data_IF_594695826534
#
_entry.id   IF_594695826534
#
_cell.length_a   1.000
_cell.length_b   1.000
_cell.length_c   1.000
_cell.angle_alpha   90.00
_cell.angle_beta   90.00
_cell.angle_gamma   90.00
#
_symmetry.space_group_name_H-M   'P 1'
#
loop_
_entity.id
_entity.type
_entity.pdbx_description
1 polymer ?
#
# COMPACT_ATOMS: atom_id res chain seq x y z
N UNK A 1 -4.86 27.56 18.32
CA UNK A 1 -3.66 27.79 19.07
C UNK A 1 -2.40 27.29 19.38
N UNK A 2 -1.70 27.94 18.84
CA UNK A 2 -0.38 27.50 19.11
C UNK A 2 0.29 27.93 20.33
N UNK A 3 1.25 27.26 20.99
CA UNK A 3 3.02 28.18 20.89
C UNK A 3 4.22 27.18 20.57
N UNK A 4 4.92 27.92 19.47
CA UNK A 4 6.31 28.29 20.30
C UNK A 4 6.55 28.26 21.33
N UNK A 5 7.92 27.55 21.72
CA UNK A 5 8.89 27.84 22.36
C UNK A 5 10.53 27.10 21.58
N UNK A 6 11.34 28.67 21.57
CA UNK A 6 12.35 28.85 21.39
C UNK A 6 13.34 28.72 21.96
N UNK A 7 14.42 28.12 21.72
CA UNK A 7 16.04 26.98 22.35
C UNK A 7 16.31 28.79 22.80
N UNK A 8 16.99 28.03 24.35
CA UNK A 8 17.73 28.87 25.04
C UNK A 8 19.49 28.33 24.77
N UNK A 9 19.95 28.71 23.89
CA UNK A 9 21.28 28.27 24.03
C UNK A 9 22.24 27.84 25.46
N UNK A 10 22.80 27.38 26.02
CA UNK A 10 24.16 27.17 26.67
C UNK A 10 24.53 27.28 25.75
N UNK A 11 25.64 28.18 26.14
CA UNK A 11 27.11 28.58 25.35
C UNK A 11 28.17 27.84 26.17
N UNK A 12 28.43 27.18 25.18
CA UNK A 12 29.96 26.45 25.53
C UNK A 12 31.02 27.02 24.97
N UNK A 13 31.94 27.38 26.10
CA UNK A 13 33.22 28.16 25.38
C UNK A 13 34.17 26.83 24.94
N UNK A 14 34.50 26.39 24.35
CA UNK A 14 35.51 25.80 23.93
C UNK A 14 35.29 25.91 22.05
N UNK A 15 36.23 26.59 21.30
CA UNK A 15 35.99 26.72 19.66
C UNK A 15 36.34 25.25 18.93
N UNK A 16 35.49 24.72 18.46
CA UNK A 16 35.25 23.88 17.31
C UNK A 16 34.10 23.87 17.11
N UNK A 17 34.71 24.38 15.50
CA UNK A 17 33.64 24.75 14.34
C UNK A 17 32.69 23.20 14.03
N UNK A 18 31.71 23.24 14.43
CA UNK A 18 30.95 21.99 13.65
C UNK A 18 30.28 22.85 12.37
N UNK A 19 31.28 22.08 11.85
CA UNK A 19 30.65 22.23 10.05
C UNK A 19 29.22 21.50 10.06
N UNK A 20 28.06 22.11 10.24
CA UNK A 20 26.88 21.26 9.96
C UNK A 20 26.71 20.92 8.14
N UNK A 21 26.91 19.66 7.85
CA UNK A 21 26.74 19.18 6.70
C UNK A 21 25.17 19.51 6.31
N UNK A 22 24.85 20.70 5.98
CA UNK A 22 23.72 20.95 5.33
C UNK A 22 23.43 19.72 4.01
N UNK A 23 22.78 18.59 4.22
CA UNK A 23 22.26 18.21 3.02
C UNK A 23 21.50 18.72 2.36
N UNK A 24 21.70 19.10 1.37
CA UNK A 24 21.48 20.00 0.40
C UNK A 24 20.22 18.70 -0.28
N UNK A 25 19.16 19.34 0.05
CA UNK A 25 18.13 18.59 -0.66
C UNK A 25 17.87 18.84 -2.13
N UNK A 26 18.47 18.18 -2.84
CA UNK A 26 18.10 18.12 -4.07
C UNK A 26 16.60 18.27 -4.63
N UNK A 27 16.34 19.00 -5.16
CA UNK A 27 14.66 19.01 -6.00
C UNK A 27 14.97 18.88 -7.26
N UNK A 28 14.99 17.73 -7.45
CA UNK A 28 14.98 17.18 -9.12
C UNK A 28 13.37 16.99 -9.15
N UNK A 29 12.61 18.45 -9.83
CA UNK A 29 11.81 18.18 -10.93
C UNK A 29 12.57 17.15 -12.11
N UNK A 30 11.93 16.06 -11.90
CA UNK A 30 12.39 15.52 -13.42
C UNK A 30 11.50 14.92 -14.22
N UNK A 31 10.71 14.71 -15.60
CA UNK A 31 9.38 14.84 -15.66
C UNK A 31 9.35 12.91 -16.00
N UNK A 32 10.74 12.53 -15.70
CA UNK A 32 10.39 10.63 -15.80
C UNK A 32 10.97 10.26 -14.96
N UNK A 33 10.56 10.30 -13.89
CA UNK A 33 11.15 9.52 -12.98
C UNK A 33 12.10 7.84 -12.96
N UNK A 34 11.77 6.99 -14.12
CA UNK A 34 12.28 5.73 -14.20
C UNK A 34 13.60 6.89 -14.78
N UNK A 35 14.24 7.36 -15.57
CA UNK A 35 15.54 8.14 -16.23
C UNK A 35 16.51 7.92 -15.09
N UNK A 36 16.45 8.09 -14.00
CA UNK A 36 17.43 8.79 -12.80
C UNK A 36 17.19 7.48 -11.71
N UNK A 37 17.07 6.21 -12.22
CA UNK A 37 17.41 4.86 -11.25
C UNK A 37 18.25 4.60 -11.56
N UNK A 38 19.54 3.62 -10.92
CA UNK A 38 20.25 2.30 -11.24
C UNK A 38 19.83 1.30 -11.75
N UNK A 39 20.26 0.44 -12.37
CA UNK A 39 19.72 -0.92 -13.06
C UNK A 39 19.63 -1.71 -11.56
N UNK A 40 19.83 -1.72 -10.35
CA UNK A 40 19.78 -2.72 -9.35
C UNK A 40 18.63 -1.82 -8.53
N UNK A 41 18.21 -0.79 -8.64
CA UNK A 41 17.08 -0.26 -8.37
C UNK A 41 15.93 -0.27 -9.11
N UNK A 42 16.10 -0.95 -10.29
CA UNK A 42 14.77 -1.24 -11.03
C UNK A 42 14.59 -2.29 -10.97
N UNK A 43 15.45 -3.49 -10.71
CA UNK A 43 15.67 -5.05 -10.70
C UNK A 43 14.78 -5.06 -9.04
N UNK A 44 15.30 -4.43 -8.17
CA UNK A 44 14.50 -4.54 -6.98
C UNK A 44 12.98 -3.93 -7.17
N UNK A 45 12.90 -2.83 -7.74
CA UNK A 45 11.00 -2.26 -8.10
C UNK A 45 10.45 -3.66 -8.78
N UNK A 46 10.84 -4.48 -9.82
CA UNK A 46 10.17 -5.19 -10.66
C UNK A 46 10.27 -6.72 -10.43
N UNK A 47 11.19 -6.69 -9.21
CA UNK A 47 11.28 -7.71 -8.01
C UNK A 47 10.07 -7.89 -7.37
N UNK A 48 9.68 -6.58 -6.49
CA UNK A 48 8.77 -6.08 -5.57
C UNK A 48 7.31 -6.44 -6.02
N UNK A 49 7.38 -5.56 -7.60
CA UNK A 49 5.89 -5.70 -8.43
C UNK A 49 5.53 -7.54 -8.21
N UNK A 50 6.49 -8.00 -8.80
CA UNK A 50 6.83 -9.71 -9.34
C UNK A 50 5.78 -10.52 -8.06
N UNK A 51 6.57 -10.33 -6.64
CA UNK A 51 6.30 -11.12 -5.70
C UNK A 51 4.86 -10.35 -5.11
N UNK A 52 4.44 -8.58 -5.02
CA UNK A 52 3.47 -8.71 -5.39
C UNK A 52 2.21 -8.97 -5.89
N UNK A 53 2.19 -9.28 -7.56
CA UNK A 53 1.65 -9.84 -8.79
C UNK A 53 1.16 -10.92 -7.79
N UNK A 54 2.04 -11.65 -7.88
CA UNK A 54 1.84 -13.50 -7.16
C UNK A 54 1.19 -13.72 -6.27
N UNK A 55 1.06 -12.44 -5.46
CA UNK A 55 -0.25 -12.47 -4.37
C UNK A 55 -1.62 -13.29 -4.46
N UNK A 56 -2.16 -12.68 -5.86
CA UNK A 56 -3.20 -12.88 -6.22
C UNK A 56 -3.47 -14.46 -7.03
N UNK A 57 -2.35 -15.18 -7.16
CA UNK A 57 -1.84 -16.50 -7.72
C UNK A 57 -2.13 -16.86 -7.14
N UNK A 58 -1.10 -17.07 -5.93
CA UNK A 58 -1.00 -18.10 -4.21
C UNK A 58 -2.30 -17.72 -3.40
N UNK A 59 -2.90 -16.55 -2.85
CA UNK A 59 -5.11 -16.51 -3.01
C UNK A 59 -5.59 -17.73 -3.85
N UNK A 60 -5.31 -17.96 -5.14
CA UNK A 60 -6.04 -18.30 -5.64
C UNK A 60 -6.02 -20.31 -5.41
N UNK A 61 -4.64 -20.60 -5.18
CA UNK A 61 -3.76 -21.92 -4.59
C UNK A 61 -4.42 -21.99 -3.49
N UNK A 62 -3.98 -21.14 -2.60
CA UNK A 62 -4.87 -21.27 -1.13
C UNK A 62 -6.27 -21.48 -1.08
N UNK A 63 -7.11 -20.81 -2.00
CA UNK A 63 -8.49 -21.12 -1.59
C UNK A 63 -9.28 -22.32 -2.40
N UNK A 64 -8.12 -23.24 -2.51
CA UNK A 64 -8.56 -24.57 -3.30
C UNK A 64 -8.80 -25.58 -1.69
N UNK A 65 -8.40 -25.22 -1.06
CA UNK A 65 -8.56 -26.03 0.48
C UNK A 65 -8.66 -25.26 1.84
N UNK A 66 -7.99 -23.98 1.72
CA UNK A 66 -8.72 -23.31 2.92
C UNK A 66 -9.97 -22.01 2.63
N UNK A 67 -10.82 -21.75 3.56
CA UNK A 67 -11.90 -20.66 2.90
C UNK A 67 -11.00 -19.55 3.20
N UNK A 68 -12.08 -18.48 2.24
CA UNK A 68 -11.44 -17.19 2.33
C UNK A 68 -10.96 -16.33 3.86
N UNK A 69 -11.66 -16.35 4.68
CA UNK A 69 -11.02 -15.96 5.98
C UNK A 69 -10.09 -16.75 6.38
N UNK A 70 -9.92 -18.03 6.39
CA UNK A 70 -8.79 -18.82 7.03
C UNK A 70 -7.45 -17.96 6.28
N UNK A 71 -7.57 -18.32 4.48
CA UNK A 71 -6.68 -17.42 3.65
C UNK A 71 -5.87 -16.22 4.09
N UNK A 72 -6.89 -15.11 4.43
CA UNK A 72 -7.14 -13.86 5.03
C UNK A 72 -6.18 -14.12 6.73
N UNK A 73 -6.59 -14.81 7.64
CA UNK A 73 -5.74 -15.14 8.55
C UNK A 73 -4.89 -15.35 8.64
N UNK A 74 -4.27 -16.56 8.06
CA UNK A 74 -2.80 -17.27 8.20
C UNK A 74 -1.83 -16.17 7.33
N UNK A 75 -2.22 -15.18 6.24
CA UNK A 75 -1.90 -14.33 5.17
C UNK A 75 -1.39 -13.66 6.31
N UNK A 76 -2.33 -13.03 7.24
CA UNK A 76 -1.84 -11.88 8.20
C UNK A 76 -1.10 -12.31 9.18
N UNK A 77 -1.06 -13.59 9.45
CA UNK A 77 -0.12 -14.34 10.66
C UNK A 77 0.97 -14.60 10.67
N UNK A 78 1.41 -15.30 9.45
CA UNK A 78 2.66 -15.88 9.40
C UNK A 78 3.37 -14.34 8.62
N UNK A 79 2.31 -13.30 8.21
CA UNK A 79 3.55 -12.10 7.66
C UNK A 79 3.50 -11.60 8.85
N UNK A 80 3.05 -11.55 10.11
CA UNK A 80 3.09 -10.85 11.80
C UNK A 80 4.82 -11.50 12.35
N UNK A 81 4.54 -12.79 11.88
CA UNK A 81 5.81 -13.67 12.57
C UNK A 81 6.70 -13.28 11.56
N UNK A 82 7.03 -13.64 10.15
CA UNK A 82 7.57 -12.79 9.30
C UNK A 82 8.32 -11.50 9.36
N UNK A 83 7.44 -10.25 9.65
CA UNK A 83 8.42 -9.56 10.32
C UNK A 83 8.67 -8.97 11.88
N UNK A 84 8.12 -9.91 12.48
CA UNK A 84 8.31 -9.55 14.09
C UNK A 84 9.77 -10.70 14.03
N UNK A 85 10.16 -11.70 13.26
CA UNK A 85 11.43 -12.12 13.27
C UNK A 85 12.62 -10.89 12.68
N UNK A 86 11.67 -10.09 11.81
CA UNK A 86 12.42 -8.93 10.92
C UNK A 86 13.36 -7.74 11.90
N UNK A 87 12.16 -7.19 12.91
CA UNK A 87 12.08 -6.30 13.72
C UNK A 87 12.64 -6.76 14.92
N UNK A 88 12.44 -8.29 15.38
CA UNK A 88 13.53 -8.62 16.44
C UNK A 88 15.13 -8.73 16.10
N UNK A 89 15.71 -8.45 14.62
CA UNK A 89 17.22 -8.52 14.45
C UNK A 89 17.35 -6.94 14.28
N UNK A 90 16.45 -6.45 13.66
CA UNK A 90 16.63 -4.57 13.66
C UNK A 90 16.70 -4.20 14.69
N UNK A 91 16.35 -4.98 16.06
CA UNK A 91 17.27 -4.28 17.35
C UNK A 91 16.80 -2.83 18.00
N UNK A 92 17.12 -2.63 19.12
CA UNK A 92 16.98 -1.64 20.21
C UNK A 92 15.52 -0.30 20.06
N UNK A 93 15.97 0.08 18.94
CA UNK A 93 14.61 1.62 18.31
C UNK A 93 13.02 0.92 17.87
N UNK A 94 13.35 -0.03 17.20
CA UNK A 94 12.45 -0.79 16.70
C UNK A 94 11.52 -1.28 17.89
N UNK A 95 12.24 -2.09 18.76
CA UNK A 95 11.48 -2.40 20.36
C UNK A 95 11.16 -1.62 21.01
N UNK A 96 11.73 -1.08 21.42
CA UNK A 96 11.56 0.41 22.18
C UNK A 96 10.17 1.31 22.44
N UNK A 97 9.87 1.22 20.78
CA UNK A 97 8.48 2.08 20.26
C UNK A 97 7.67 1.08 20.20
N UNK A 98 7.59 0.00 20.52
CA UNK A 98 6.44 -1.12 20.80
C UNK A 98 5.24 -0.88 21.72
N UNK A 99 5.93 -0.46 22.73
CA UNK A 99 4.91 0.50 23.61
C UNK A 99 4.24 1.28 23.39
N UNK A 100 4.93 2.67 22.74
CA UNK A 100 3.91 3.32 22.23
C UNK A 100 2.87 3.50 21.44
N UNK A 101 2.78 2.28 20.18
CA UNK A 101 1.24 1.73 19.79
C UNK A 101 0.49 1.21 20.69
N UNK A 102 1.32 0.27 21.66
CA UNK A 102 -0.05 -0.44 22.50
C UNK A 102 -0.92 0.58 23.27
N UNK A 103 -0.47 2.00 23.64
CA UNK A 103 -0.58 2.71 24.62
C UNK A 103 -2.22 3.61 24.04
N UNK A 104 -2.44 3.49 22.82
CA UNK A 104 -3.21 3.58 22.00
C UNK A 104 -4.09 2.73 21.37
N UNK A 105 -4.67 1.53 21.95
CA UNK A 105 -5.22 0.17 21.24
C UNK A 105 -6.27 0.53 20.24
N UNK A 106 -7.25 1.80 20.13
CA UNK A 106 -8.36 2.01 19.50
C UNK A 106 -7.52 2.43 18.17
N UNK A 107 -6.20 3.19 17.78
CA UNK A 107 -5.56 3.62 16.82
C UNK A 107 -5.11 2.40 15.98
N UNK A 108 -4.44 1.38 17.18
CA UNK A 108 -3.61 -0.24 16.24
C UNK A 108 -4.64 -0.73 16.02
N UNK A 109 -6.45 -0.79 16.45
CA UNK A 109 -7.54 -1.68 15.97
C UNK A 109 -7.98 -0.79 14.40
N UNK A 110 -8.00 -0.26 14.62
CA UNK A 110 -8.35 0.75 13.05
C UNK A 110 -7.11 0.47 12.04
N UNK A 111 -5.89 0.84 12.62
CA UNK A 111 -4.62 0.40 11.67
C UNK A 111 -4.63 -1.00 11.05
N UNK A 112 -4.94 -1.65 11.77
CA UNK A 112 -5.30 -3.53 11.59
C UNK A 112 -6.60 -3.75 10.99
N UNK A 113 -7.46 -3.22 11.63
CA UNK A 113 -8.85 -3.16 10.82
C UNK A 113 -8.49 -3.02 9.11
N UNK A 114 -8.29 -1.70 8.67
CA UNK A 114 -8.17 -1.17 7.57
C UNK A 114 -6.96 -1.24 6.90
N UNK A 115 -6.15 -1.68 7.44
CA UNK A 115 -4.83 -2.04 6.88
C UNK A 115 -4.08 -3.17 6.34
N UNK A 116 -5.28 -3.96 7.30
CA UNK A 116 -4.97 -5.86 6.79
C UNK A 116 -6.65 -6.45 7.04
N UNK A 117 -7.16 -6.33 7.94
CA UNK A 117 -8.27 -7.15 7.90
C UNK A 117 -9.23 -7.25 6.99
N UNK A 118 -9.50 -6.34 6.76
CA UNK A 118 -10.75 -5.54 5.65
C UNK A 118 -10.00 -6.14 4.09
N UNK A 119 -8.92 -5.18 3.99
CA UNK A 119 -8.57 -5.98 2.71
C UNK A 119 -8.17 -7.28 2.61
N UNK A 120 -7.49 -7.74 3.35
CA UNK A 120 -7.44 -9.30 3.15
C UNK A 120 -8.37 -10.17 2.74
N UNK A 121 -9.75 -10.01 3.91
CA UNK A 121 -10.87 -10.77 3.74
C UNK A 121 -11.63 -10.39 2.44
N UNK A 122 -11.72 -8.85 1.87
CA UNK A 122 -12.06 -8.32 0.76
C UNK A 122 -11.77 -8.99 -0.31
N UNK A 123 -10.17 -9.42 -0.18
CA UNK A 123 -9.20 -9.52 -1.76
C UNK A 123 -9.81 -10.81 -1.54
N UNK A 124 -9.78 -12.09 -0.47
CA UNK A 124 -9.55 -13.32 -0.49
C UNK A 124 -11.27 -13.87 -0.84
N UNK A 125 -12.16 -13.27 -0.60
CA UNK A 125 -13.55 -12.98 -0.88
C UNK A 125 -13.85 -12.88 -2.45
N UNK A 126 -13.64 -11.79 -2.46
CA UNK A 126 -13.58 -11.17 -4.38
C UNK A 126 -12.98 -12.45 -5.18
N UNK A 127 -11.88 -13.24 -5.06
CA UNK A 127 -10.92 -13.84 -6.03
C UNK A 127 -11.79 -15.20 -5.75
N UNK A 128 -12.63 -15.61 -4.43
CA UNK A 128 -13.99 -16.44 -5.04
C UNK A 128 -14.49 -17.14 -6.35
N UNK A 129 -14.53 -15.62 -6.78
CA UNK A 129 -15.85 -15.61 -7.84
C UNK A 129 -14.94 -14.60 -8.90
N UNK A 130 -13.77 -14.11 -8.94
CA UNK A 130 -13.19 -13.07 -9.75
C UNK A 130 -11.98 -13.93 -9.82
N UNK A 131 -11.46 -14.14 -11.60
CA UNK A 131 -9.82 -14.06 -11.63
C UNK A 131 -9.02 -13.26 -11.07
N UNK A 132 -7.91 -14.34 -10.56
CA UNK A 132 -6.72 -13.62 -10.01
C UNK A 132 -6.04 -12.38 -10.85
N UNK A 133 -5.76 -12.53 -12.05
CA UNK A 133 -5.43 -11.25 -12.81
C UNK A 133 -6.27 -10.00 -12.68
N UNK A 134 -7.48 -10.22 -12.70
CA UNK A 134 -8.67 -9.21 -12.51
C UNK A 134 -8.64 -8.63 -11.51
N UNK A 135 -8.51 -9.87 -10.38
CA UNK A 135 -8.32 -9.21 -9.05
C UNK A 135 -7.07 -7.94 -8.64
N UNK A 136 -6.05 -8.36 -9.16
CA UNK A 136 -4.59 -7.60 -9.62
C UNK A 136 -5.27 -5.88 -10.16
N UNK A 137 -5.47 -6.20 -11.04
CA UNK A 137 -6.16 -5.14 -11.79
C UNK A 137 -7.24 -4.19 -11.08
N UNK A 138 -8.26 -4.57 -10.30
CA UNK A 138 -8.90 -3.79 -9.34
C UNK A 138 -8.63 -3.48 -8.11
N UNK A 139 -7.75 -4.05 -7.71
CA UNK A 139 -6.51 -3.67 -6.54
C UNK A 139 -5.90 -2.68 -6.79
N UNK A 140 -5.38 -2.32 -7.93
CA UNK A 140 -4.74 -1.17 -8.17
C UNK A 140 -5.38 0.15 -8.26
N UNK A 141 -6.50 0.26 -7.88
CA UNK A 141 -7.90 1.56 -7.86
C UNK A 141 -6.97 2.09 -6.65
N UNK A 142 -6.19 1.84 -5.33
CA UNK A 142 -6.05 2.04 -4.34
C UNK A 142 -5.65 3.67 -4.54
N UNK A 143 -4.91 4.26 -5.55
CA UNK A 143 -4.67 5.47 -5.42
C UNK A 143 -5.54 6.66 -6.04
N UNK A 144 -6.78 6.04 -6.34
CA UNK A 144 -7.78 6.98 -6.90
C UNK A 144 -8.69 7.16 -6.13
N UNK A 145 -8.66 6.00 -4.47
CA UNK A 145 -9.44 6.18 -3.55
C UNK A 145 -8.62 7.38 -2.44
N UNK A 146 -7.51 7.22 -2.61
CA UNK A 146 -6.61 7.49 -1.99
C UNK A 146 -6.88 9.78 -2.22
N UNK A 147 -7.16 10.05 -3.72
CA UNK A 147 -7.39 10.82 -4.42
C UNK A 147 -8.82 11.51 -4.19
N UNK A 148 -9.95 10.87 -4.24
CA UNK A 148 -10.94 10.49 -3.98
C UNK A 148 -11.65 10.82 -1.84
N UNK A 149 -10.53 10.89 -1.29
CA UNK A 149 -10.84 10.48 0.20
C UNK A 149 -10.44 12.18 0.77
N UNK A 150 -9.40 12.14 0.32
CA UNK A 150 -8.71 13.12 0.33
C UNK A 150 -9.43 14.72 0.72
N UNK A 151 -9.93 15.29 0.10
CA UNK A 151 -11.01 16.05 0.82
C UNK A 151 -11.88 16.17 1.79
N UNK A 152 -12.75 14.76 1.62
CA UNK A 152 -13.40 14.55 2.86
C UNK A 152 -12.36 14.59 4.07
N UNK A 153 -10.99 13.90 4.36
CA UNK A 153 -10.35 14.06 5.56
C UNK A 153 -9.76 15.51 5.57
N UNK A 154 -9.41 16.16 4.77
CA UNK A 154 -9.26 17.55 4.69
C UNK A 154 -9.62 18.47 3.60
N UNK A 155 -10.75 19.58 4.33
CA UNK A 155 -11.27 20.25 3.76
C UNK A 155 -10.32 21.28 3.15
N UNK A 156 -8.85 21.41 3.68
CA UNK A 156 -8.01 22.52 2.92
C UNK A 156 -7.76 22.12 1.29
N UNK A 157 -7.98 20.66 0.91
CA UNK A 157 -7.60 19.79 -0.08
C UNK A 157 -8.84 20.06 -1.41
N UNK A 158 -8.84 20.50 -2.33
CA UNK A 158 -9.78 20.41 -3.78
C UNK A 158 -9.04 19.63 -4.72
N UNK A 159 -10.45 19.02 -5.17
CA UNK A 159 -9.78 18.25 -6.53
C UNK A 159 -10.33 18.93 -7.27
N UNK A 160 -8.77 19.42 -8.00
CA UNK A 160 -9.14 20.31 -9.55
C UNK A 160 -9.18 19.22 -10.59
N UNK A 161 -9.63 20.49 -11.89
CA UNK A 161 -9.55 19.83 -12.88
C UNK A 161 -9.52 18.88 -13.56
N UNK A 162 -8.07 19.01 -13.28
CA UNK A 162 -7.14 17.53 -14.07
C UNK A 162 -7.17 16.57 -13.43
N UNK A 163 -7.15 16.64 -11.88
CA UNK A 163 -7.73 15.41 -10.72
C UNK A 163 -9.03 14.53 -10.94
N UNK A 164 -9.72 15.65 -11.49
CA UNK A 164 -11.04 14.87 -11.60
C UNK A 164 -11.14 14.33 -13.00
N UNK A 165 -10.81 14.74 -13.86
CA UNK A 165 -9.89 14.03 -15.20
C UNK A 165 -9.54 12.53 -15.16
N UNK A 166 -8.31 12.65 -14.18
CA UNK A 166 -7.91 11.45 -13.98
C UNK A 166 -8.61 10.50 -13.57
N UNK A 167 -9.15 10.96 -12.38
CA UNK A 167 -10.77 9.82 -11.60
C UNK A 167 -11.32 9.44 -12.63
N UNK A 168 -12.13 10.21 -13.37
CA UNK A 168 -13.12 9.69 -14.14
C UNK A 168 -12.65 9.08 -15.90
N UNK A 169 -10.91 9.25 -15.95
CA UNK A 169 -10.60 8.45 -16.95
C UNK A 169 -9.66 6.96 -16.21
N UNK A 170 -9.73 6.76 -14.73
CA UNK A 170 -9.66 5.52 -13.84
C UNK A 170 -11.03 4.83 -13.42
N UNK A 171 -12.21 5.29 -13.68
CA UNK A 171 -13.04 4.69 -13.38
C UNK A 171 -13.95 4.74 -14.63
N UNK A 172 -13.89 5.29 -15.81
CA UNK A 172 -13.97 4.33 -17.01
C UNK A 172 -13.64 3.27 -17.64
N UNK A 173 -11.87 3.14 -16.87
CA UNK A 173 -11.07 1.69 -16.96
C UNK A 173 -11.96 0.74 -15.87
N UNK A 174 -12.08 1.01 -14.50
CA UNK A 174 -13.13 0.46 -14.20
C UNK A 174 -14.28 -0.30 -14.61
N UNK A 175 -15.00 0.91 -14.93
CA UNK A 175 -16.36 0.40 -15.53
C UNK A 175 -16.35 -0.60 -16.69
N UNK A 176 -14.85 -0.55 -17.28
CA UNK A 176 -15.08 -1.44 -18.65
C UNK A 176 -14.45 -2.69 -17.97
N UNK A 177 -13.56 -2.87 -17.34
CA UNK A 177 -13.38 -4.40 -16.51
C UNK A 177 -14.47 -4.79 -16.28
N UNK A 178 -15.16 -4.32 -15.22
CA UNK A 178 -16.57 -4.60 -14.57
C UNK A 178 -17.34 -5.32 -15.61
N UNK A 179 -17.84 -4.12 -16.31
CA UNK A 179 -18.64 -4.28 -17.35
C UNK A 179 -18.81 -5.43 -18.17
N UNK A 180 -17.26 -5.27 -18.65
CA UNK A 180 -17.11 -6.96 -19.92
C UNK A 180 -16.99 -8.30 -19.14
N UNK A 181 -16.82 -8.18 -17.88
CA UNK A 181 -16.88 -9.49 -17.18
C UNK A 181 -17.56 -9.76 -15.92
N UNK A 182 -18.53 -8.88 -15.43
CA UNK A 182 -19.05 -9.44 -14.26
C UNK A 182 -20.64 -8.96 -14.43
N UNK A 183 -21.02 -8.19 -15.52
CA UNK A 183 -22.46 -8.13 -15.56
C UNK A 183 -23.72 -9.33 -15.36
N UNK A 184 -23.47 -9.95 -16.02
CA UNK A 184 -24.06 -10.94 -16.68
C UNK A 184 -24.17 -12.14 -15.27
N UNK A 185 -23.34 -12.12 -14.26
CA UNK A 185 -23.22 -12.39 -12.89
C UNK A 185 -22.91 -11.63 -11.53
N UNK A 186 -24.25 -11.46 -10.38
CA UNK A 186 -24.18 -10.93 -9.28
C UNK A 186 -23.19 -11.47 -8.51
N UNK A 187 -22.78 -12.37 -8.48
CA UNK A 187 -21.71 -13.19 -7.62
C UNK A 187 -20.24 -12.26 -8.08
N UNK A 188 -20.31 -12.42 -9.21
CA UNK A 188 -18.89 -11.99 -10.04
C UNK A 188 -18.78 -10.18 -9.68
N UNK A 189 -20.12 -9.85 -10.13
CA UNK A 189 -19.89 -8.10 -10.20
C UNK A 189 -19.98 -7.82 -8.20
N UNK A 190 -20.28 -8.88 -7.13
CA UNK A 190 -20.37 -8.44 -5.63
C UNK A 190 -18.69 -8.63 -5.18
N UNK A 191 -18.31 -9.89 -5.68
CA UNK A 191 -16.29 -10.24 -6.09
C UNK A 191 -15.59 -8.85 -6.06
N UNK A 192 -16.07 -8.09 -7.73
CA UNK A 192 -15.50 -7.14 -7.99
C UNK A 192 -15.40 -5.88 -6.89
N UNK A 193 -17.03 -5.89 -6.31
CA UNK A 193 -16.86 -4.69 -5.62
C UNK A 193 -16.47 -4.96 -4.59
N UNK A 194 -16.16 -5.85 -3.90
CA UNK A 194 -15.40 -6.55 -2.86
C UNK A 194 -13.84 -5.97 -2.85
N UNK A 195 -13.66 -6.28 -4.11
CA UNK A 195 -11.87 -5.86 -4.51
C UNK A 195 -11.58 -4.40 -4.43
N UNK A 196 -12.83 -3.70 -5.07
CA UNK A 196 -12.84 -2.10 -5.07
C UNK A 196 -12.59 -1.50 -3.94
N UNK A 197 -13.72 -2.22 -2.32
CA UNK A 197 -13.66 -2.35 -1.27
C UNK A 197 -12.69 -2.33 -0.40
N UNK A 198 -11.61 -3.45 -0.80
CA UNK A 198 -10.40 -3.23 -0.16
C UNK A 198 -9.42 -2.69 -0.54
N UNK A 199 -9.05 -1.98 -1.60
CA UNK A 199 -8.14 -0.94 -2.71
C UNK A 199 -8.75 0.34 -1.82
N UNK A 200 -10.14 0.66 -1.23
CA UNK A 200 -10.38 1.46 -0.66
C UNK A 200 -9.99 1.25 0.97
N UNK A 201 -10.47 0.64 1.42
CA UNK A 201 -9.45 0.24 2.45
C UNK A 201 -8.39 0.41 2.60
N UNK A 202 -7.26 0.13 2.23
CA UNK A 202 -6.05 0.12 1.79
C UNK A 202 -5.99 1.49 1.54
N UNK A 203 -6.76 2.55 1.07
CA UNK A 203 -6.59 4.08 0.96
C UNK A 203 -6.58 5.02 2.12
N UNK A 204 -7.97 4.25 3.11
CA UNK A 204 -7.98 4.77 3.84
C UNK A 204 -7.08 4.59 4.99
N UNK A 205 -6.53 3.35 5.35
CA UNK A 205 -5.20 2.93 5.95
C UNK A 205 -4.13 4.16 5.67
N UNK A 206 -3.78 4.46 4.58
CA UNK A 206 -3.12 5.22 4.16
C UNK A 206 -3.06 6.64 4.73
N UNK A 207 -4.37 7.44 5.13
CA UNK A 207 -4.67 8.61 6.06
C UNK A 207 -4.54 8.04 7.31
N UNK A 208 -4.71 7.16 8.29
CA UNK A 208 -4.51 6.80 9.35
C UNK A 208 -3.25 6.42 9.73
N UNK A 209 -2.33 6.30 8.92
CA UNK A 209 -0.89 6.46 8.88
C UNK A 209 0.20 7.69 8.99
N UNK A 210 -0.68 8.21 8.14
CA UNK A 210 -0.09 9.42 7.92
C UNK A 210 -0.38 10.56 9.30
N UNK A 211 -1.93 10.23 9.69
CA UNK A 211 -2.41 11.08 10.52
C UNK A 211 -2.01 11.16 11.84
N UNK A 212 -1.78 9.39 12.19
CA UNK A 212 -1.91 9.04 13.47
C UNK A 212 -0.11 8.52 14.02
N UNK A 213 1.01 8.11 12.71
CA UNK A 213 2.22 7.50 13.21
C UNK A 213 2.92 8.22 12.58
N UNK A 214 2.99 8.97 11.32
CA UNK A 214 4.29 9.38 10.66
C UNK A 214 5.09 10.44 11.33
N UNK A 215 4.42 11.51 12.45
CA UNK A 215 5.24 12.26 13.01
C UNK A 215 5.81 11.39 14.32
N UNK A 216 5.42 10.51 14.53
CA UNK A 216 5.77 9.77 16.09
C UNK A 216 7.71 8.90 15.85
N UNK A 217 8.09 9.13 14.46
CA UNK A 217 9.14 8.35 14.05
C UNK A 217 9.04 7.11 14.31
N UNK A 218 7.77 6.42 14.63
CA UNK A 218 8.18 4.73 14.54
C UNK A 218 8.73 4.16 13.40
N UNK A 219 9.39 3.48 13.43
CA UNK A 219 9.77 2.60 11.94
C UNK A 219 8.78 1.80 11.61
N UNK A 220 8.60 1.81 10.14
CA UNK A 220 7.85 1.13 9.52
C UNK A 220 7.33 -0.35 9.72
N UNK A 221 8.49 -0.87 9.75
CA UNK A 221 8.73 -2.46 9.77
C UNK A 221 7.71 -2.42 10.96
N UNK A 222 8.16 -1.85 12.48
CA UNK A 222 6.81 -1.92 13.51
C UNK A 222 5.62 -1.35 13.30
N UNK A 223 5.13 -0.62 12.45
CA UNK A 223 4.04 -0.33 12.48
C UNK A 223 2.90 -1.16 11.56
N UNK A 224 3.82 -1.67 10.79
CA UNK A 224 3.19 -3.34 9.60
C UNK A 224 3.38 -4.49 10.77
N UNK A 225 4.13 -4.97 11.50
CA UNK A 225 4.08 -6.09 12.31
C UNK A 225 2.57 -5.62 13.04
N UNK A 226 2.12 -4.37 13.91
CA UNK A 226 1.39 -4.45 14.53
C UNK A 226 -0.06 -4.14 13.73
N UNK A 227 0.17 -3.66 12.64
CA UNK A 227 -1.11 -3.70 11.99
C UNK A 227 -1.55 -5.00 11.57
N UNK A 228 -0.33 -6.15 10.94
CA UNK A 228 -0.37 -7.51 10.57
C UNK A 228 -1.00 -8.42 11.92
N UNK A 229 -0.49 -7.81 13.27
CA UNK A 229 -0.93 -8.98 14.13
C UNK A 229 -2.54 -8.49 14.85
N UNK A 230 -2.66 -7.72 14.56
CA UNK A 230 -4.01 -7.08 14.82
C UNK A 230 -5.10 -7.42 13.78
N UNK A 231 -4.61 -7.27 12.64
CA UNK A 231 -5.52 -7.75 11.30
C UNK A 231 -5.72 -9.18 12.05
N UNK A 232 -4.66 -10.20 11.96
CA UNK A 232 -4.59 -11.63 12.07
C UNK A 232 -5.59 -11.93 13.71
N UNK A 233 -5.80 -10.96 14.69
CA UNK A 233 -6.59 -11.17 15.97
C UNK A 233 -8.10 -10.78 15.44
N UNK A 234 -8.45 -9.72 14.15
CA UNK A 234 -8.89 -9.34 13.99
C UNK A 234 -10.16 -10.56 13.50
N UNK A 235 -9.08 -11.52 12.15
CA UNK A 235 -9.71 -12.41 11.52
C UNK A 235 -9.69 -13.50 12.38
N UNK A 236 -9.46 -13.87 13.34
CA UNK A 236 -9.02 -15.18 13.85
C UNK A 236 -10.17 -15.70 14.18
N UNK A 237 -12.11 -15.26 14.54
CA UNK A 237 -12.84 -15.81 14.71
C UNK A 237 -13.60 -16.24 13.38
N UNK A 238 -13.39 -15.51 12.44
CA UNK A 238 -13.69 -16.31 11.32
C UNK A 238 -13.11 -17.26 11.03
N UNK A 239 -12.12 -16.76 10.89
CA UNK A 239 -11.14 -18.00 10.36
C UNK A 239 -11.34 -19.86 11.62
N UNK A 240 -11.43 -19.67 12.27
CA UNK A 240 -11.80 -20.93 13.50
C UNK A 240 -12.99 -21.46 12.95
N UNK A 241 -14.12 -20.59 13.31
CA UNK A 241 -15.57 -20.88 12.68
C UNK A 241 -15.55 -21.52 11.13
N UNK A 242 -14.34 -21.32 10.15
CA UNK A 242 -14.61 -21.57 8.82
C UNK A 242 -13.82 -22.98 8.56
N UNK A 243 -13.03 -22.93 9.79
CA UNK A 243 -11.72 -23.97 9.50
C UNK A 243 -12.53 -25.52 8.92
N UNK A 244 -10.84 -25.94 8.41
CA UNK A 244 -11.28 -27.10 7.10
C UNK A 244 -11.72 -27.89 8.19
N UNK A 245 -12.97 -28.99 7.57
CA UNK A 245 -12.55 -30.76 8.43
C UNK A 245 -11.47 -31.10 7.64
N UNK A 246 -10.84 -31.25 7.05
CA UNK A 246 -9.63 -32.34 6.08
C UNK A 246 -8.76 -31.38 6.16
N UNK A 247 -7.43 -32.26 5.98
CA UNK A 247 -5.90 -31.69 6.39
C UNK A 247 -5.72 -31.51 4.54
N UNK A 248 -5.03 -29.66 4.86
CA UNK A 248 -5.24 -28.84 3.22
C UNK A 248 -4.13 -29.39 3.02
N UNK A 249 -3.74 -30.00 1.41
CA UNK A 249 -3.27 -30.63 0.70
C UNK A 249 -1.94 -29.67 0.47
N UNK A 250 -0.70 -30.42 0.31
CA UNK A 250 0.24 -29.34 0.71
C UNK A 250 0.71 -28.22 -0.56
N UNK A 251 0.40 -28.37 -1.80
CA UNK A 251 0.00 -26.95 -2.57
C UNK A 251 -0.30 -25.58 -1.91
N UNK A 252 -1.36 -26.17 -1.10
CA UNK A 252 -2.28 -24.96 -0.73
C UNK A 252 -1.41 -24.40 0.58
N UNK A 253 -1.08 -24.68 1.23
CA UNK A 253 -0.17 -24.70 2.57
C UNK A 253 0.99 -24.08 1.81
N UNK A 254 2.05 -24.66 1.25
CA UNK A 254 2.62 -23.57 0.66
C UNK A 254 2.58 -22.68 -0.15
N UNK A 255 1.23 -22.32 -0.81
CA UNK A 255 1.51 -21.38 -1.65
C UNK A 255 1.11 -20.09 -0.22
N UNK A 256 0.77 -20.70 0.95
CA UNK A 256 0.11 -19.82 2.03
C UNK A 256 1.30 -19.17 2.95
N UNK A 257 2.34 -19.81 3.13
CA UNK A 257 3.64 -20.17 3.37
C UNK A 257 3.98 -18.89 2.58
N UNK A 258 4.06 -19.11 1.71
CA UNK A 258 4.71 -17.97 0.01
C UNK A 258 3.91 -16.74 -0.02
N UNK A 259 2.77 -16.68 -0.08
CA UNK A 259 1.86 -15.75 0.40
C UNK A 259 1.92 -15.12 1.98
N UNK A 260 2.08 -15.24 3.55
CA UNK A 260 2.42 -14.88 4.49
C UNK A 260 4.14 -14.08 4.13
N UNK A 261 4.72 -15.01 4.39
CA UNK A 261 6.41 -14.90 4.02
C UNK A 261 6.95 -14.11 2.87
N UNK A 262 6.56 -14.67 1.62
CA UNK A 262 7.15 -13.83 0.57
C UNK A 262 6.49 -12.48 0.31
N UNK A 263 5.08 -12.63 -0.07
CA UNK A 263 4.20 -11.78 -0.85
C UNK A 263 3.70 -10.51 0.46
N UNK A 264 3.79 -10.96 1.82
CA UNK A 264 3.57 -9.85 3.08
C UNK A 264 4.94 -9.69 3.38
N UNK A 265 5.39 -10.56 4.41
CA UNK A 265 7.00 -9.97 5.47
C UNK A 265 8.32 -9.04 4.17
N UNK A 266 8.25 -10.32 3.69
CA UNK A 266 9.30 -10.05 2.49
C UNK A 266 9.36 -8.88 1.67
N UNK A 267 7.97 -9.24 0.74
CA UNK A 267 7.48 -7.64 0.39
C UNK A 267 7.70 -6.65 1.04
N UNK A 268 7.14 -6.13 2.08
CA UNK A 268 7.14 -4.96 2.92
C UNK A 268 8.50 -4.37 3.42
N UNK A 269 9.39 -5.70 3.43
CA UNK A 269 10.90 -5.35 3.84
C UNK A 269 11.50 -4.86 2.45
N UNK A 270 11.54 -5.21 1.30
CA UNK A 270 11.83 -4.73 0.35
C UNK A 270 11.32 -3.63 -0.30
N UNK A 271 9.74 -3.31 -0.15
CA UNK A 271 9.05 -2.16 -0.19
C UNK A 271 9.55 -0.97 0.96
N UNK A 272 10.06 -1.28 1.86
CA UNK A 272 10.79 0.24 2.64
C UNK A 272 12.18 0.27 1.94
N UNK A 273 12.94 -1.03 1.93
CA UNK A 273 13.92 -1.12 1.46
C UNK A 273 14.47 0.09 0.15
N UNK A 274 13.41 0.04 -0.93
CA UNK A 274 13.03 1.17 -1.86
C UNK A 274 12.55 2.28 -1.34
N UNK A 275 12.04 2.41 -0.59
CA UNK A 275 11.52 4.15 0.01
C UNK A 275 12.76 4.14 1.05
N UNK A 276 14.10 4.01 1.53
CA UNK A 276 15.09 4.33 1.90
C UNK A 276 15.97 4.53 0.95
N UNK A 277 16.36 3.84 -0.23
CA UNK A 277 17.38 4.25 -1.48
C UNK A 277 16.34 5.43 -2.59
N UNK A 278 15.28 4.92 -2.55
CA UNK A 278 14.85 6.47 -4.12
C UNK A 278 13.66 7.20 -3.93
N UNK A 279 13.41 6.92 -2.12
CA UNK A 279 11.78 7.83 -2.17
C UNK A 279 10.76 6.65 -1.99
N UNK A 280 9.80 7.36 -1.38
CA UNK A 280 8.31 7.06 -1.26
C UNK A 280 7.82 7.05 -2.82
N UNK A 281 8.01 8.24 -3.27
CA UNK A 281 7.18 8.23 -5.13
C UNK A 281 7.80 7.36 -6.27
N UNK A 282 9.11 6.88 -6.02
CA UNK A 282 9.68 6.11 -6.80
C UNK A 282 9.29 4.70 -6.46
N UNK A 283 8.89 4.47 -5.28
CA UNK A 283 8.70 2.74 -4.55
C UNK A 283 7.47 2.70 -4.36
N UNK A 284 6.94 3.54 -4.79
CA UNK A 284 5.00 3.56 -5.32
C UNK A 284 4.70 2.83 -6.48
N UNK A 285 5.94 3.07 -7.52
CA UNK A 285 6.11 2.64 -8.97
C UNK A 285 5.71 1.02 -9.43
N UNK A 286 6.03 0.66 -7.91
CA UNK A 286 5.95 -0.88 -7.78
C UNK A 286 4.04 -1.60 -8.10
N UNK A 287 3.39 -0.42 -7.53
CA UNK A 287 2.00 -0.51 -7.55
C UNK A 287 1.16 -0.51 -8.60
N UNK A 288 1.99 0.02 -9.75
CA UNK A 288 1.25 0.10 -11.32
C UNK A 288 1.89 -1.03 -11.74
N UNK A 289 3.07 -1.59 -11.50
CA UNK A 289 3.41 -2.67 -12.43
C UNK A 289 2.94 -4.02 -11.75
N UNK A 290 2.41 -4.08 -10.45
CA UNK A 290 2.12 -5.14 -9.40
C UNK A 290 0.23 -5.73 -10.47
N UNK A 291 -0.36 -5.15 -11.16
CA UNK A 291 -1.71 -5.63 -11.65
C UNK A 291 -1.14 -6.44 -13.25
N UNK A 292 0.01 -6.00 -13.94
CA UNK A 292 0.41 -6.48 -15.25
C UNK A 292 1.07 -8.12 -14.38
N UNK A 293 2.28 -7.89 -13.65
CA UNK A 293 2.08 -9.26 -13.02
C UNK A 293 1.07 -9.82 -12.56
N UNK A 294 0.15 -9.55 -11.94
CA UNK A 294 -1.18 -10.25 -11.80
C UNK A 294 -1.50 -11.06 -12.95
N UNK A 295 -1.75 -10.43 -13.96
CA UNK A 295 -2.70 -10.68 -15.47
C UNK A 295 -1.55 -11.43 -15.97
N UNK A 296 -0.06 -11.44 -16.15
CA UNK A 296 0.70 -12.33 -16.52
C UNK A 296 0.76 -13.84 -15.85
N UNK A 297 0.18 -13.28 -14.28
CA UNK A 297 0.57 -14.84 -13.70
C UNK A 297 -1.16 -15.67 -13.90
N UNK A 298 -1.87 -14.98 -13.79
CA UNK A 298 -3.09 -15.64 -13.72
C UNK A 298 -3.60 -16.35 -15.05
N UNK A 299 -2.97 -15.38 -16.52
CA UNK A 299 -3.19 -16.30 -17.92
C UNK A 299 -1.95 -17.41 -18.04
N UNK A 300 -0.26 -16.83 -17.27
CA UNK A 300 0.47 -18.13 -17.90
C UNK A 300 0.39 -19.47 -16.87
N UNK A 301 -0.16 -19.61 -15.54
CA UNK A 301 -0.20 -20.39 -14.72
C UNK A 301 -1.54 -20.40 -13.86
N UNK A 302 -2.58 -19.57 -14.27
CA UNK A 302 -4.26 -20.40 -14.28
C UNK A 302 -5.00 -20.67 -15.09
N UNK A 303 -4.37 -20.34 -16.33
CA UNK A 303 -4.62 -20.38 -17.97
C UNK A 303 -6.13 -19.16 -17.74
N UNK A 304 -6.25 -18.62 -17.47
CA UNK A 304 -7.44 -17.24 -17.24
C UNK A 304 -7.22 -16.49 -18.75
N UNK A 305 -8.31 -16.28 -19.38
CA UNK A 305 -8.45 -15.24 -20.34
C UNK A 305 -8.03 -13.97 -20.67
N UNK A 306 -7.14 -13.75 -21.05
CA UNK A 306 -6.79 -11.73 -21.49
C UNK A 306 -7.72 -11.55 -22.07
N UNK A 307 -8.44 -10.74 -21.46
CA UNK A 307 -9.55 -9.60 -22.47
C UNK A 307 -9.03 -8.80 -23.12
N UNK A 308 -9.12 -7.70 -23.84
CA UNK A 308 -8.47 -6.19 -24.66
C UNK A 308 -9.35 -5.42 -23.42
N UNK A 309 -10.37 -5.71 -23.11
CA UNK A 309 -11.01 -5.29 -22.21
C UNK A 309 -10.26 -5.18 -20.64
N UNK A 310 -9.33 -6.04 -20.16
CA UNK A 310 -8.77 -5.62 -18.94
C UNK A 310 -7.58 -5.41 -19.50
N UNK A 311 -7.33 -5.21 -20.40
CA UNK A 311 -5.67 -4.46 -20.87
C UNK A 311 -5.82 -3.19 -21.20
N UNK A 312 -6.87 -2.40 -21.75
CA UNK A 312 -7.49 -1.01 -21.98
C UNK A 312 -8.13 -1.11 -20.56
N UNK A 313 -8.61 -1.74 -19.52
CA UNK A 313 -8.89 -1.07 -18.59
C UNK A 313 -8.18 -0.88 -17.27
N UNK A 314 -6.77 -1.61 -17.59
CA UNK A 314 -5.69 -1.49 -16.40
C UNK A 314 -5.00 -0.77 -17.13
N UNK A 315 -4.77 0.15 -18.69
CA UNK A 315 -3.98 0.88 -18.95
C UNK A 315 -5.04 2.14 -17.89
N UNK A 316 -5.99 2.34 -18.52
CA UNK A 316 -6.89 3.64 -18.19
C UNK A 316 -6.83 3.98 -16.36
N UNK A 317 -6.88 2.24 -15.56
CA UNK A 317 -6.64 2.96 -14.37
C UNK A 317 -5.53 3.36 -14.10
N UNK A 318 -4.20 2.65 -14.70
CA UNK A 318 -2.89 3.35 -13.88
C UNK A 318 -2.81 4.60 -14.78
N UNK A 319 -3.05 4.95 -16.09
CA UNK A 319 -3.18 6.48 -16.55
C UNK A 319 -3.64 7.37 -15.73
N UNK A 320 -5.51 7.02 -15.21
CA UNK A 320 -6.29 8.05 -14.48
C UNK A 320 -5.44 8.24 -12.89
N UNK A 321 -4.93 6.87 -12.35
CA UNK A 321 -4.32 7.07 -10.99
C UNK A 321 -2.82 7.99 -11.15
N UNK A 322 -1.63 8.12 -12.17
CA UNK A 322 -0.77 8.90 -11.96
C UNK A 322 -1.28 10.26 -12.51
N UNK A 323 -2.00 10.65 -13.60
CA UNK A 323 -2.75 12.01 -13.53
C UNK A 323 -3.38 12.56 -12.25
N UNK A 324 -3.86 12.01 -11.40
CA UNK A 324 -4.68 12.55 -10.57
C UNK A 324 -3.56 12.66 -9.40
N UNK A 325 -2.45 11.93 -8.97
CA UNK A 325 -1.48 11.84 -7.92
C UNK A 325 -0.49 12.59 -8.29
N UNK A 326 -0.22 12.86 -9.29
CA UNK A 326 1.01 14.01 -9.97
C UNK A 326 0.58 15.37 -9.74
N UNK A 327 -0.62 15.48 -10.22
CA UNK A 327 -0.82 16.76 -9.61
C UNK A 327 -1.52 17.23 -8.24
N UNK A 328 -1.64 15.77 -7.35
CA UNK A 328 -1.37 16.11 -5.83
C UNK A 328 0.16 16.83 -5.35
N UNK A 329 0.62 16.23 -5.64
CA UNK A 329 2.14 16.13 -5.34
C UNK A 329 2.53 18.10 -5.70
N UNK A 330 2.21 18.33 -6.85
CA UNK A 330 2.72 19.49 -7.75
C UNK A 330 1.76 20.30 -6.82
N UNK A 331 0.75 20.16 -6.67
CA UNK A 331 -0.10 21.10 -5.86
C UNK A 331 0.67 21.25 -4.01
N UNK A 332 1.19 20.57 -3.67
CA UNK A 332 1.93 20.48 -2.29
C UNK A 332 3.01 21.44 -2.08
N UNK A 333 4.01 20.89 -3.52
CA UNK A 333 5.00 21.63 -3.64
C UNK A 333 5.01 23.15 -3.96
N UNK A 334 4.01 23.18 -4.56
CA UNK A 334 4.16 24.93 -4.82
C UNK A 334 3.24 25.67 -3.62
N UNK A 335 2.44 25.17 -2.76
CA UNK A 335 1.49 25.29 -1.62
C UNK A 335 2.76 25.59 -0.16
N UNK A 336 4.10 24.77 -0.47
CA UNK A 336 4.77 24.35 0.39
C UNK A 336 5.83 25.78 -0.11
N UNK A 337 6.11 26.01 -1.43
CA UNK A 337 6.71 27.04 -1.51
C UNK A 337 6.65 28.52 -1.68
N UNK A 338 5.04 28.89 -1.59
CA UNK A 338 4.24 30.11 -1.39
C UNK A 338 4.27 30.25 0.16
N UNK A 339 4.08 29.39 1.21
CA UNK A 339 4.18 29.61 2.41
C UNK A 339 5.80 30.08 2.50
N UNK A 340 7.00 29.18 2.03
CA UNK A 340 8.01 30.03 2.57
C UNK A 340 8.37 31.10 1.52
N UNK A 341 7.95 31.90 0.94
CA UNK A 341 7.69 33.06 -0.16
C UNK A 341 6.94 34.23 1.46
N UNK A 342 6.10 33.58 1.81
CA UNK A 342 5.25 34.36 2.31
C UNK A 342 5.78 34.94 4.14
N UNK A 343 6.80 33.34 4.14
CA UNK A 343 7.54 33.49 5.68
C UNK A 343 9.30 34.42 5.59
N UNK A 344 9.16 34.61 4.59
CA UNK A 344 10.46 35.20 3.84
C UNK A 344 10.55 36.03 3.09
N UNK A 345 9.61 36.99 2.78
CA UNK A 345 9.69 37.76 1.41
C UNK A 345 11.11 38.08 1.72
N UNK A 346 11.65 38.21 0.14
CA UNK A 346 12.92 38.74 -0.37
C UNK A 346 12.83 40.44 -0.07
N UNK A 347 13.90 40.40 0.60
CA UNK A 347 14.04 41.72 1.06
C UNK A 347 14.11 42.50 -0.22
N UNK A 348 13.65 43.39 -0.69
CA UNK A 348 13.99 44.85 -1.56
C UNK A 348 15.18 45.84 -1.16
#
# INVERSE_FOLDING_TARGET
>A
MSPFISGIGRRNKKGGAVVGRRRKRKTFAHPIGWLAMTLPQIFRLVLLSAIWGSMFLLVKYALTDFSAAEVAFFQALIGAIGLFVIVSIEGGEARAKLGDILHRPGRALLLGALAIAAPFMLITFGELVVPSGLAGVLASTAPMFIALFAPALDRHIEINRRQAGGLLVGVVGVALVVGAHFIDSLGQFLGALALLGAAASGALSSFVIALQYKDKGLPASTTSFFALGVGALLTLPVGIVTAPRELPGLPAVLALIALGLGCTALGYMLYYSLIDHIGEERAALANYLTPAFALFYGVLLLGERLTIAAVIGLVLIVVGAEITLREASDRRSRDALRSRYRAHPPFH
#
